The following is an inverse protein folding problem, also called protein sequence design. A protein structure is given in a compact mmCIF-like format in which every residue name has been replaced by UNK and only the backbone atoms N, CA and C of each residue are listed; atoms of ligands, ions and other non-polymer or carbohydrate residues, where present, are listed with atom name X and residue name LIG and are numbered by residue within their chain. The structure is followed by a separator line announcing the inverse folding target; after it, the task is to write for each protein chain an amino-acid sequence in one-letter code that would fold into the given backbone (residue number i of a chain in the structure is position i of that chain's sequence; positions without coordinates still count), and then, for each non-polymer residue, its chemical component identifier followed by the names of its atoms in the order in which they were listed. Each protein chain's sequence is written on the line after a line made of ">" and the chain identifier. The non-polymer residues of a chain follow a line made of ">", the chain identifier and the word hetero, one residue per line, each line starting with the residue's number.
data_IF_021563952744
#
_entry.id   IF_021563952744
#
_cell.length_a   1.000
_cell.length_b   1.000
_cell.length_c   1.000
_cell.angle_alpha   90.00
_cell.angle_beta   90.00
_cell.angle_gamma   90.00
#
_symmetry.space_group_name_H-M   'P 1'
#
loop_
_entity.id
_entity.type
_entity.pdbx_description
1 polymer ?
#
# COMPACT_ATOMS: atom_id res chain seq x y z
N UNK A 1 -13.60 -21.81 -7.32
CA UNK A 1 -12.90 -20.54 -7.24
C UNK A 1 -12.28 -20.37 -5.45
N UNK A 2 -11.19 -21.28 -5.33
CA UNK A 2 -10.92 -20.99 -3.29
C UNK A 2 -10.16 -19.25 -3.51
N UNK A 3 -11.02 -18.31 -2.69
CA UNK A 3 -10.52 -17.11 -2.52
C UNK A 3 -9.25 -16.74 -1.77
N UNK A 4 -8.17 -16.81 -2.31
CA UNK A 4 -7.30 -17.02 -1.72
C UNK A 4 -7.01 -15.26 -0.42
N UNK A 5 -8.08 -14.61 -0.16
CA UNK A 5 -8.27 -13.65 0.71
C UNK A 5 -7.76 -14.38 2.31
N UNK A 6 -8.20 -15.57 2.95
CA UNK A 6 -8.63 -15.87 4.00
C UNK A 6 -9.76 -14.81 4.57
N UNK A 7 -10.79 -14.03 3.98
CA UNK A 7 -11.71 -13.42 4.67
C UNK A 7 -12.67 -14.34 4.21
N UNK A 8 -13.46 -14.68 5.62
CA UNK A 8 -15.09 -15.69 5.18
C UNK A 8 -16.20 -14.77 4.98
N UNK A 9 -16.85 -15.36 4.11
CA UNK A 9 -17.80 -14.55 3.45
C UNK A 9 -18.49 -13.51 3.97
N UNK A 10 -18.80 -13.56 5.49
CA UNK A 10 -19.42 -12.68 6.55
C UNK A 10 -18.90 -11.40 6.51
N UNK A 11 -17.52 -11.76 6.58
CA UNK A 11 -16.13 -10.57 7.17
C UNK A 11 -16.26 -9.50 5.39
N UNK A 12 -16.43 -10.15 4.16
CA UNK A 12 -16.73 -9.37 3.06
C UNK A 12 -18.50 -8.32 3.27
N UNK A 13 -19.25 -9.40 3.58
CA UNK A 13 -20.07 -8.56 3.79
C UNK A 13 -20.42 -7.07 4.43
N UNK A 14 -19.66 -7.11 5.88
CA UNK A 14 -19.61 -6.17 6.74
C UNK A 14 -18.30 -5.26 5.95
N UNK A 15 -17.65 -5.66 5.50
CA UNK A 15 -16.50 -4.26 4.63
C UNK A 15 -17.66 -3.38 3.41
N UNK A 16 -18.64 -4.38 2.33
CA UNK A 16 -18.84 -3.69 1.85
C UNK A 16 -20.31 -3.07 2.09
N UNK A 17 -20.72 -3.22 3.41
CA UNK A 17 -21.81 -2.52 4.08
C UNK A 17 -21.28 -1.10 4.30
N UNK A 18 -19.65 -1.17 4.70
CA UNK A 18 -19.16 -0.39 5.28
C UNK A 18 -18.99 0.89 4.21
N UNK A 19 -18.20 0.43 2.74
CA UNK A 19 -18.02 0.95 1.70
C UNK A 19 -19.29 1.61 1.11
N UNK A 20 -20.23 0.77 1.40
CA UNK A 20 -21.72 1.73 0.45
C UNK A 20 -21.79 2.57 1.12
N UNK A 21 -21.72 2.62 2.66
CA UNK A 21 -22.29 3.76 3.62
C UNK A 21 -21.48 4.79 3.01
N UNK A 22 -19.98 4.63 3.34
CA UNK A 22 -19.35 5.72 2.80
C UNK A 22 -18.90 6.56 1.86
N UNK A 23 -19.72 5.67 0.03
CA UNK A 23 -19.97 6.24 -0.84
C UNK A 23 -21.15 6.77 -0.80
N UNK A 24 -22.16 6.42 -0.08
CA UNK A 24 -23.31 7.59 0.18
C UNK A 24 -23.51 9.11 0.75
N UNK A 25 -22.60 8.89 1.53
CA UNK A 25 -21.93 10.05 2.37
C UNK A 25 -20.96 10.83 1.45
N UNK A 26 -20.61 10.75 0.08
CA UNK A 26 -19.79 11.02 -0.71
C UNK A 26 -18.02 10.62 -0.38
N UNK A 27 -18.24 10.19 0.49
CA UNK A 27 -16.62 9.23 0.87
C UNK A 27 -16.03 8.59 -0.65
N UNK A 28 -16.00 9.22 -1.83
CA UNK A 28 -15.34 8.91 -2.61
C UNK A 28 -14.21 9.62 -3.16
N UNK A 29 -13.34 8.66 -3.45
CA UNK A 29 -11.51 9.21 -3.88
C UNK A 29 -11.26 9.50 -1.81
N UNK A 30 -9.88 9.36 -2.39
CA UNK A 30 -9.06 9.71 -1.11
C UNK A 30 -9.45 11.27 -0.46
N UNK A 31 -9.80 11.94 -1.08
CA UNK A 31 -9.63 13.67 -0.06
C UNK A 31 -11.33 13.33 0.54
N UNK A 32 -12.37 12.41 0.02
CA UNK A 32 -13.29 12.24 0.60
C UNK A 32 -13.28 11.62 1.82
N UNK A 33 -12.56 10.32 1.75
CA UNK A 33 -11.75 8.88 2.85
C UNK A 33 -11.23 9.86 3.79
N UNK A 34 -10.35 10.71 3.73
CA UNK A 34 -9.91 11.38 4.59
C UNK A 34 -10.42 12.46 5.44
N UNK A 35 -11.59 13.64 4.59
CA UNK A 35 -12.33 13.86 5.38
C UNK A 35 -13.09 13.32 6.62
N UNK A 36 -13.63 11.90 5.99
CA UNK A 36 -14.37 11.28 7.02
C UNK A 36 -13.65 11.07 8.09
N UNK A 37 -12.93 10.34 7.91
CA UNK A 37 -11.64 9.67 9.08
C UNK A 37 -11.40 11.03 9.87
N UNK A 38 -10.97 12.02 9.53
CA UNK A 38 -11.01 13.33 10.72
C UNK A 38 -12.46 13.41 11.44
N UNK A 39 -13.65 13.49 10.40
CA UNK A 39 -14.63 13.46 11.35
C UNK A 39 -14.98 12.72 12.26
N UNK A 40 -14.26 11.12 12.09
CA UNK A 40 -14.67 9.93 12.75
C UNK A 40 -13.51 10.16 13.67
N UNK A 41 -12.41 10.92 14.23
CA UNK A 41 -11.41 11.06 14.85
C UNK A 41 -11.57 12.41 15.60
N UNK A 42 -12.37 12.20 16.62
CA UNK A 42 -13.05 13.58 18.10
C UNK A 42 -11.85 13.59 18.44
N UNK A 43 -10.60 13.18 19.40
CA UNK A 43 -9.92 13.26 19.99
C UNK A 43 -8.38 14.01 19.26
N UNK A 44 -8.76 14.32 17.97
CA UNK A 44 -7.17 14.84 16.97
C UNK A 44 -6.17 14.19 17.20
N UNK A 45 -6.59 12.82 17.47
CA UNK A 45 -5.20 12.01 17.84
C UNK A 45 -4.29 11.47 16.19
N UNK A 46 -5.32 11.71 15.64
CA UNK A 46 -4.85 10.98 14.00
C UNK A 46 -4.92 9.69 13.89
N UNK A 47 -5.56 8.90 14.87
CA UNK A 47 -6.09 7.59 14.93
C UNK A 47 -6.94 7.13 15.18
N UNK A 48 -8.22 6.19 15.13
CA UNK A 48 -9.10 5.93 15.45
C UNK A 48 -8.87 4.84 16.90
N UNK A 49 -9.74 4.80 17.98
CA UNK A 49 -10.02 3.98 19.16
C UNK A 49 -11.32 3.34 18.24
N UNK A 50 -11.75 1.94 19.11
CA UNK A 50 -12.87 1.31 19.08
C UNK A 50 -13.92 2.07 19.37
N UNK A 51 -14.27 3.26 20.37
CA UNK A 51 -15.02 4.06 20.52
C UNK A 51 -15.72 5.33 19.45
N UNK A 52 -14.70 5.96 19.24
CA UNK A 52 -14.87 6.50 17.87
C UNK A 52 -15.55 5.87 16.96
N UNK A 53 -14.67 5.04 16.66
CA UNK A 53 -15.14 4.31 15.04
C UNK A 53 -16.25 3.50 15.85
N UNK A 54 -17.31 3.06 16.77
CA UNK A 54 -18.14 2.90 17.37
C UNK A 54 -19.08 3.73 17.09
N UNK A 55 -18.81 4.80 17.61
CA UNK A 55 -19.87 6.50 17.41
C UNK A 55 -19.82 6.79 16.51
N UNK A 56 -18.73 6.75 15.66
CA UNK A 56 -19.00 6.77 14.25
C UNK A 56 -20.01 5.53 13.08
N UNK A 57 -20.26 4.68 13.48
CA UNK A 57 -20.87 3.62 12.70
C UNK A 57 -22.17 4.15 12.95
N UNK A 58 -22.55 4.46 14.16
CA UNK A 58 -23.83 5.21 14.89
C UNK A 58 -24.47 6.33 13.92
N UNK A 59 -23.57 7.48 14.02
CA UNK A 59 -24.16 8.39 13.83
C UNK A 59 -24.14 7.94 12.26
N UNK A 60 -22.79 7.31 11.47
CA UNK A 60 -23.48 7.31 9.84
C UNK A 60 -24.95 6.08 9.75
N UNK A 61 -25.32 5.59 10.51
CA UNK A 61 -26.52 4.73 10.46
C UNK A 61 -25.79 3.26 9.94
N UNK A 62 -25.16 3.07 9.90
CA UNK A 62 -24.99 1.76 9.40
C UNK A 62 -25.37 0.51 10.37
N UNK A 63 -26.50 -0.07 9.74
CA UNK A 63 -27.18 -1.10 10.90
C UNK A 63 -26.46 -2.51 11.25
N UNK A 64 -25.30 -2.12 11.95
CA UNK A 64 -24.19 -3.34 12.42
C UNK A 64 -24.57 -3.07 14.20
N UNK A 65 -24.62 -4.46 14.45
CA UNK A 65 -24.84 -4.49 16.09
C UNK A 65 -22.81 -4.16 17.05
N UNK A 66 -22.59 -4.54 18.20
CA UNK A 66 -22.03 -3.70 18.27
C UNK A 66 -20.33 -4.90 18.24
N UNK A 67 -21.02 -5.97 18.76
CA UNK A 67 -20.03 -7.27 17.81
C UNK A 67 -19.60 -7.21 16.41
N UNK A 68 -20.57 -7.15 15.35
CA UNK A 68 -19.92 -7.06 13.99
C UNK A 68 -19.33 -5.47 14.16
N UNK A 69 -19.54 -4.49 14.57
CA UNK A 69 -18.88 -2.73 14.73
C UNK A 69 -17.14 -3.34 15.41
N UNK A 70 -16.77 -4.23 16.56
CA UNK A 70 -15.50 -4.88 17.14
C UNK A 70 -14.84 -5.33 15.86
N UNK A 71 -15.58 -6.92 15.46
CA UNK A 71 -15.01 -7.43 13.99
C UNK A 71 -14.64 -6.23 12.84
N UNK A 72 -15.43 -5.77 12.33
CA UNK A 72 -15.48 -4.89 11.76
C UNK A 72 -14.01 -3.88 11.79
N UNK A 73 -13.67 -3.10 13.03
CA UNK A 73 -12.67 -2.45 13.58
C UNK A 73 -11.10 -3.85 13.47
N UNK A 74 -11.32 -5.00 13.95
CA UNK A 74 -10.21 -5.24 14.27
C UNK A 74 -9.85 -6.24 12.44
N UNK A 75 -10.65 -6.08 11.69
CA UNK A 75 -10.44 -6.43 10.67
C UNK A 75 -9.55 -5.66 9.86
N UNK A 76 -9.44 -4.28 10.07
CA UNK A 76 -8.97 -3.08 9.60
C UNK A 76 -7.73 -2.35 10.48
N UNK A 77 -8.15 -2.95 11.47
CA UNK A 77 -6.73 -2.90 12.58
C UNK A 77 -5.58 -3.86 11.97
N UNK A 78 -4.70 -3.80 10.97
CA UNK A 78 -3.83 -4.93 10.13
C UNK A 78 -2.63 -5.17 11.25
N UNK A 79 -2.47 -4.10 12.17
CA UNK A 79 -0.81 -4.32 13.10
C UNK A 79 -1.38 -4.99 14.71
N UNK A 80 -2.60 -4.87 14.82
CA UNK A 80 -2.94 -5.12 15.85
C UNK A 80 -2.82 -4.61 17.07
N UNK A 81 -2.25 -3.62 17.08
CA UNK A 81 -2.27 -2.14 18.11
C UNK A 81 -3.46 -1.53 18.70
N UNK A 82 -4.56 -2.04 18.36
CA UNK A 82 -5.73 -1.37 19.10
C UNK A 82 -6.30 0.24 18.32
N UNK A 83 -5.50 0.41 17.91
CA UNK A 83 -6.00 2.06 16.78
C UNK A 83 -5.62 1.57 15.71
N UNK A 84 -6.96 2.29 15.01
CA UNK A 84 -7.11 2.36 13.28
C UNK A 84 -6.02 3.30 12.81
N UNK A 85 -5.10 3.12 12.28
CA UNK A 85 -4.59 4.09 11.63
C UNK A 85 -5.17 4.44 10.41
N UNK A 86 -4.96 6.22 9.76
CA UNK A 86 -5.64 6.27 8.33
C UNK A 86 -5.21 5.44 7.26
N UNK A 87 -3.96 4.85 7.10
CA UNK A 87 -3.26 4.04 6.12
C UNK A 87 -4.03 2.60 5.84
N UNK A 88 -4.41 2.38 7.20
CA UNK A 88 -5.25 0.88 7.22
C UNK A 88 -6.74 0.87 6.87
N UNK A 89 -7.35 2.13 7.46
CA UNK A 89 -9.15 2.46 7.30
C UNK A 89 -8.44 2.56 5.49
N UNK A 90 -8.12 3.53 4.74
CA UNK A 90 -7.68 3.42 3.75
C UNK A 90 -7.71 2.39 2.83
N UNK A 91 -6.62 1.35 3.37
CA UNK A 91 -6.60 0.24 2.48
C UNK A 91 -7.71 -0.72 2.86
N UNK A 92 -8.48 -0.81 4.33
CA UNK A 92 -9.65 -1.71 4.11
C UNK A 92 -10.97 -1.20 3.73
N UNK A 93 -11.30 0.50 3.34
CA UNK A 93 -11.77 0.62 2.40
C UNK A 93 -11.92 0.55 0.91
N UNK A 94 -10.44 0.52 0.41
CA UNK A 94 -10.53 0.81 -0.71
C UNK A 94 -10.40 -0.64 -1.32
N UNK A 95 -9.98 -1.66 -0.55
CA UNK A 95 -9.69 -2.85 -0.78
C UNK A 95 -8.36 -2.90 -1.35
N UNK A 96 -7.81 -4.12 -1.89
CA UNK A 96 -6.79 -4.88 -2.28
C UNK A 96 -6.59 -4.35 -3.55
N UNK A 97 -5.22 -4.66 -4.55
CA UNK A 97 -5.11 -4.13 -5.97
C UNK A 97 -6.42 -5.29 -6.37
N UNK A 98 -6.59 -4.38 -7.50
CA UNK A 98 -7.39 -5.63 -8.85
C UNK A 98 -6.64 -6.12 -9.40
N UNK A 99 -7.20 -7.06 -10.20
CA UNK A 99 -6.57 -7.73 -10.99
C UNK A 99 -6.05 -7.14 -12.10
N UNK A 100 -6.12 -5.99 -12.87
CA UNK A 100 -5.33 -5.37 -13.87
C UNK A 100 -4.02 -4.70 -13.08
N UNK A 101 -4.28 -3.89 -11.78
CA UNK A 101 -3.10 -3.13 -11.20
C UNK A 101 -2.34 -4.70 -10.80
N UNK A 102 -2.60 -5.45 -9.90
CA UNK A 102 -1.67 -6.75 -9.95
C UNK A 102 -0.77 -7.22 -11.68
N UNK A 103 -1.43 -7.31 -12.49
CA UNK A 103 -0.72 -7.40 -13.85
C UNK A 103 -0.01 -6.70 -14.31
N UNK A 104 -0.17 -5.19 -13.96
CA UNK A 104 0.73 -4.60 -14.43
C UNK A 104 1.93 -4.19 -13.61
N UNK A 105 1.87 -4.68 -11.90
CA UNK A 105 3.20 -5.26 -10.83
C UNK A 105 3.67 -6.04 -11.49
N UNK A 106 2.85 -7.13 -11.78
CA UNK A 106 3.41 -8.70 -12.52
C UNK A 106 4.93 -8.46 -13.51
N UNK A 107 4.11 -7.16 -14.35
CA UNK A 107 5.15 -7.02 -15.78
C UNK A 107 6.29 -6.18 -15.43
N UNK A 108 6.13 -5.07 -14.34
CA UNK A 108 7.37 -4.29 -13.52
C UNK A 108 8.11 -5.55 -13.25
N UNK A 109 7.69 -6.40 -12.14
CA UNK A 109 8.77 -7.22 -11.57
C UNK A 109 9.43 -8.16 -12.71
N UNK A 110 8.54 -8.82 -13.34
CA UNK A 110 9.27 -9.54 -14.39
C UNK A 110 10.01 -8.67 -15.25
N UNK A 111 9.89 -7.56 -15.00
CA UNK A 111 11.35 -6.78 -15.94
C UNK A 111 12.54 -6.34 -15.37
N UNK A 112 11.86 -6.00 -13.58
CA UNK A 112 13.43 -5.45 -13.25
C UNK A 112 13.82 -7.30 -13.10
N UNK A 113 13.31 -8.74 -12.47
CA UNK A 113 13.81 -9.96 -12.36
C UNK A 113 14.71 -10.41 -13.47
N UNK A 114 15.34 -9.80 -13.92
CA UNK A 114 16.14 -10.40 -15.41
C UNK A 114 16.64 -11.39 -15.30
N UNK A 115 17.18 -12.20 -14.33
CA UNK A 115 17.80 -13.19 -13.70
C UNK A 115 16.49 -14.34 -13.61
N UNK A 116 15.21 -14.25 -13.50
CA UNK A 116 14.61 -14.91 -12.78
C UNK A 116 14.49 -15.75 -11.79
N UNK A 117 15.14 -15.03 -10.66
CA UNK A 117 15.44 -15.28 -9.46
C UNK A 117 14.06 -15.71 -8.46
N UNK A 118 12.95 -14.81 -8.91
CA UNK A 118 11.91 -14.30 -7.71
C UNK A 118 12.09 -13.39 -6.94
N UNK A 119 13.45 -12.84 -6.86
CA UNK A 119 13.30 -12.28 -5.97
C UNK A 119 14.11 -10.62 -6.21
N UNK A 120 14.19 -9.70 -6.29
CA UNK A 120 14.44 -8.21 -7.06
C UNK A 120 15.77 -7.87 -5.93
N UNK A 121 17.36 -8.02 -6.36
CA UNK A 121 18.32 -7.55 -5.83
C UNK A 121 18.73 -6.66 -5.93
N UNK A 122 19.66 -5.36 -5.75
CA UNK A 122 20.15 -4.18 -5.78
C UNK A 122 20.97 -4.24 -7.32
N UNK A 123 21.83 -5.44 -8.16
CA UNK A 123 22.11 -5.96 -8.71
C UNK A 123 21.29 -6.04 -10.25
N UNK A 124 19.87 -5.68 -9.94
CA UNK A 124 18.27 -5.99 -10.57
C UNK A 124 18.09 -4.23 -10.89
N UNK A 125 17.90 -3.48 -9.72
CA UNK A 125 17.54 -2.54 -9.33
C UNK A 125 18.75 -1.67 -10.29
N UNK A 126 19.34 -1.58 -10.27
CA UNK A 126 21.20 -1.25 -10.77
C UNK A 126 21.14 -0.89 -12.12
N UNK A 127 20.64 -1.83 -13.23
CA UNK A 127 20.56 -1.72 -15.01
C UNK A 127 19.08 -1.06 -14.81
N UNK A 128 18.45 -0.77 -13.86
CA UNK A 128 17.33 0.17 -14.08
C UNK A 128 17.09 1.83 -13.56
N UNK A 129 18.16 1.83 -12.43
CA UNK A 129 18.17 3.09 -11.85
C UNK A 129 19.46 3.24 -11.68
N UNK A 130 19.61 4.77 -11.91
CA UNK A 130 20.92 5.13 -12.12
C UNK A 130 21.04 6.49 -10.75
N UNK A 131 21.39 5.64 -10.06
CA UNK A 131 21.80 6.03 -8.44
C UNK A 131 23.23 7.33 -8.35
N UNK A 132 23.69 7.47 -9.71
CA UNK A 132 24.80 8.72 -9.76
C UNK A 132 24.45 9.93 -9.33
N UNK A 133 23.21 10.20 -9.61
CA UNK A 133 22.57 11.56 -9.79
C UNK A 133 21.92 11.82 -8.37
N UNK A 134 21.81 10.62 -7.28
CA UNK A 134 20.75 11.04 -6.24
C UNK A 134 21.57 11.95 -5.37
N UNK A 135 21.40 12.98 -4.50
CA UNK A 135 22.17 13.81 -3.87
C UNK A 135 23.23 13.34 -2.86
N UNK A 136 23.02 12.40 -2.02
CA UNK A 136 23.50 11.85 -1.27
C UNK A 136 24.93 10.89 -1.88
N UNK A 137 24.71 10.53 -3.00
CA UNK A 137 26.00 9.97 -4.05
C UNK A 137 27.20 11.13 -4.32
N UNK A 138 26.17 12.53 -5.01
CA UNK A 138 26.92 13.14 -5.56
C UNK A 138 28.04 14.46 -4.19
N UNK A 139 26.88 14.31 -3.13
CA UNK A 139 27.80 14.69 -2.15
C UNK A 139 28.64 14.15 -1.64
N UNK A 140 29.15 12.60 -2.02
CA UNK A 140 29.51 11.68 -1.30
C UNK A 140 29.10 11.37 0.32
N UNK A 141 27.88 11.39 0.83
CA UNK A 141 27.56 11.03 1.72
C UNK A 141 27.41 9.40 1.80
N UNK A 142 26.49 8.99 0.29
CA UNK A 142 26.70 7.21 0.09
C UNK A 142 27.35 7.19 -0.86
N UNK A 143 27.49 5.25 -0.92
CA UNK A 143 27.58 5.10 -2.13
C UNK A 143 26.14 5.16 -3.17
N UNK A 144 26.33 4.42 -4.54
CA UNK A 144 25.50 3.76 -5.62
C UNK A 144 24.56 2.48 -4.71
N UNK A 145 25.23 1.75 -4.46
CA UNK A 145 25.08 0.27 -3.82
C UNK A 145 24.06 0.61 -2.42
N UNK A 146 24.50 1.40 -1.59
CA UNK A 146 23.81 1.83 -0.62
C UNK A 146 22.17 2.48 -0.63
N UNK A 147 22.48 3.70 -1.63
CA UNK A 147 21.29 4.02 -2.13
C UNK A 147 20.13 2.99 -2.64
N UNK A 148 20.61 1.95 -3.58
CA UNK A 148 19.98 0.66 -3.89
C UNK A 148 19.10 0.04 -2.96
N UNK A 149 20.37 0.17 -1.72
CA UNK A 149 19.76 -0.63 -0.49
C UNK A 149 18.82 -0.22 -0.03
N UNK A 150 19.08 1.12 0.35
CA UNK A 150 17.71 2.01 1.08
C UNK A 150 16.35 2.13 0.30
N UNK A 151 16.76 1.78 -1.11
CA UNK A 151 15.64 1.76 -2.07
C UNK A 151 14.96 0.35 -2.36
N UNK A 152 15.19 -0.78 -2.03
CA UNK A 152 14.99 -1.90 -1.50
C UNK A 152 14.41 -2.26 -0.23
N UNK A 153 14.80 -1.69 0.93
CA UNK A 153 14.66 -1.30 2.56
C UNK A 153 13.12 -0.97 2.18
N UNK A 154 12.54 -0.26 1.51
CA UNK A 154 11.37 0.55 1.52
C UNK A 154 10.25 -0.14 1.19
N UNK A 155 10.12 -1.40 0.49
CA UNK A 155 9.27 -2.41 0.16
C UNK A 155 9.33 -3.66 1.38
N UNK A 156 10.32 -3.68 1.93
CA UNK A 156 10.24 -4.73 3.36
C UNK A 156 10.34 -3.75 4.51
N UNK A 157 9.92 -2.65 4.77
CA UNK A 157 9.68 -1.92 5.76
C UNK A 157 8.47 -2.28 6.09
N UNK A 158 6.79 -2.26 5.32
CA UNK A 158 6.19 -2.04 5.00
C UNK A 158 5.31 -3.61 5.45
N UNK A 159 5.86 -4.31 5.15
CA UNK A 159 5.61 -5.78 5.73
C UNK A 159 6.25 -6.20 7.24
N UNK A 160 6.76 -4.99 8.05
CA UNK A 160 7.05 -5.13 9.25
C UNK A 160 6.15 -4.65 10.38
N UNK A 161 5.43 -3.35 9.21
CA UNK A 161 4.03 -3.00 9.99
C UNK A 161 3.23 -3.88 9.98
N UNK A 162 3.11 -4.53 8.93
CA UNK A 162 1.84 -5.62 8.74
C UNK A 162 1.75 -6.60 9.50
N UNK A 163 1.31 -7.35 9.88
CA UNK A 163 1.11 -8.62 11.15
C UNK A 163 2.56 -8.80 11.93
N UNK A 164 2.21 -9.39 13.39
CA UNK A 164 3.20 -10.26 14.13
C UNK A 164 3.74 -11.80 13.53
N UNK A 165 4.03 -11.41 11.75
CA UNK A 165 4.69 -13.14 12.25
C UNK A 165 6.17 -12.67 12.59
N UNK A 166 5.83 -13.63 13.90
CA UNK A 166 7.29 -13.55 14.70
C UNK A 166 8.83 -14.35 14.24
N UNK A 167 8.42 -14.06 12.41
CA UNK A 167 9.62 -14.82 11.67
C UNK A 167 9.46 -13.83 10.42
N UNK A 168 9.48 -11.98 11.41
CA UNK A 168 9.62 -11.57 10.16
C UNK A 168 11.43 -11.81 9.85
N UNK A 169 11.59 -12.10 8.40
CA UNK A 169 13.04 -12.02 7.71
C UNK A 169 13.62 -10.77 7.78
N UNK A 170 14.61 -10.70 8.84
CA UNK A 170 15.66 -9.87 8.46
C UNK A 170 15.29 -8.87 7.48
N UNK A 171 15.66 -7.83 7.36
CA UNK A 171 15.76 -7.03 5.79
C UNK A 171 17.00 -7.74 5.55
N UNK A 172 16.86 -8.10 4.26
CA UNK A 172 18.25 -9.10 3.30
C UNK A 172 18.62 -8.55 2.57
N UNK A 173 18.26 -7.23 2.32
CA UNK A 173 18.16 -6.58 0.78
C UNK A 173 17.64 -7.20 -0.47
N UNK A 174 16.39 -7.44 -0.59
CA UNK A 174 15.79 -8.72 -1.16
C UNK A 174 14.41 -8.79 -1.53
N UNK A 175 13.75 -8.39 -2.51
CA UNK A 175 12.35 -7.89 -2.46
C UNK A 175 11.70 -8.99 -3.67
N UNK A 176 10.42 -10.20 -2.78
CA UNK A 176 10.09 -10.61 -3.37
C UNK A 176 8.66 -9.90 -4.13
N UNK A 177 8.06 -10.72 -4.84
CA UNK A 177 6.75 -10.61 -5.81
C UNK A 177 5.88 -10.37 -4.38
N UNK A 178 5.67 -10.84 -3.32
CA UNK A 178 4.85 -10.71 -2.49
C UNK A 178 5.00 -9.02 -1.65
N UNK A 179 6.26 -8.92 -1.08
CA UNK A 179 6.81 -7.45 -0.48
C UNK A 179 6.22 -6.22 -1.75
N UNK A 180 6.76 -6.71 -3.13
CA UNK A 180 6.56 -5.50 -4.05
C UNK A 180 5.07 -5.16 -4.21
N UNK A 181 3.87 -6.52 -4.09
CA UNK A 181 2.56 -6.17 -3.98
C UNK A 181 2.06 -5.36 -3.00
N UNK A 182 2.61 -6.09 -1.68
CA UNK A 182 2.32 -5.43 -0.51
C UNK A 182 2.59 -3.63 -0.63
N UNK A 183 4.10 -3.65 -0.52
CA UNK A 183 3.80 -2.07 -0.79
C UNK A 183 2.94 -1.66 -1.86
N UNK A 184 3.17 -1.92 -2.91
CA UNK A 184 2.18 -1.03 -4.50
C UNK A 184 0.92 -1.17 -3.48
N UNK A 185 0.25 -1.94 -2.66
CA UNK A 185 -1.85 -2.06 -2.22
C UNK A 185 -1.72 -0.77 -1.66
N UNK A 186 -0.52 0.13 -0.96
CA UNK A 186 -0.89 0.90 -0.18
C UNK A 186 -0.74 1.99 -1.22
N UNK A 187 0.22 2.46 -1.95
CA UNK A 187 0.54 2.82 -3.06
C UNK A 187 -0.71 3.16 -3.58
N UNK A 188 -1.28 1.54 -4.28
CA UNK A 188 -2.55 1.70 -4.89
C UNK A 188 -3.99 2.50 -4.30
N UNK A 189 -4.14 1.79 -2.65
CA UNK A 189 -5.40 2.75 -2.29
C UNK A 189 -5.32 4.14 -2.20
N UNK A 190 -4.25 4.84 -2.38
CA UNK A 190 -3.92 6.39 -2.57
C UNK A 190 -4.39 6.88 -3.97
N UNK A 191 -4.87 6.03 -4.76
CA UNK A 191 -4.63 6.05 -6.37
C UNK A 191 -6.45 5.95 -6.91
N UNK A 192 -7.40 6.92 -7.24
CA UNK A 192 -8.65 6.98 -7.76
C UNK A 192 -8.59 6.07 -8.96
N UNK A 193 -7.70 5.89 -10.09
CA UNK A 193 -7.57 5.83 -11.41
C UNK A 193 -6.99 4.99 -11.86
N UNK A 194 -7.43 3.91 -12.27
CA UNK A 194 -6.41 2.41 -13.12
C UNK A 194 -5.41 3.45 -14.08
N UNK A 195 -6.06 3.83 -14.92
CA UNK A 195 -5.18 4.48 -15.66
C UNK A 195 -4.12 5.53 -15.35
N UNK A 196 -4.23 6.45 -14.35
CA UNK A 196 -3.34 7.05 -13.36
C UNK A 196 -2.26 5.86 -12.42
N UNK A 197 -3.00 5.03 -12.35
CA UNK A 197 -2.09 3.92 -11.67
C UNK A 197 -0.94 3.42 -12.69
N UNK A 198 -1.35 3.12 -13.96
CA UNK A 198 -0.82 2.54 -15.15
C UNK A 198 0.28 3.67 -15.72
N UNK A 199 -0.62 4.85 -15.79
CA UNK A 199 0.61 5.84 -16.04
C UNK A 199 2.24 5.94 -14.66
N UNK A 200 1.73 5.76 -13.58
CA UNK A 200 2.89 6.01 -12.75
C UNK A 200 3.44 4.80 -12.88
N UNK A 201 3.14 3.65 -12.78
CA UNK A 201 3.96 2.31 -12.79
C UNK A 201 4.77 2.07 -14.57
N UNK A 202 4.34 2.48 -15.59
CA UNK A 202 5.10 2.48 -16.59
C UNK A 202 6.03 3.36 -16.70
N UNK A 203 5.71 4.83 -16.53
CA UNK A 203 6.78 5.25 -16.12
C UNK A 203 8.27 5.16 -15.18
N UNK A 204 7.45 4.62 -13.53
CA UNK A 204 8.49 4.46 -12.47
C UNK A 204 9.44 3.28 -13.17
N UNK A 205 9.19 2.31 -14.04
CA UNK A 205 9.78 1.43 -14.43
C UNK A 205 9.67 0.85 -15.32
N UNK A 206 9.27 2.13 -16.07
CA UNK A 206 9.64 2.35 -18.40
C UNK A 206 9.26 1.44 -18.66
N UNK A 207 8.03 1.01 -18.52
CA UNK A 207 7.92 -0.62 -19.28
C UNK A 207 7.46 -0.51 -21.07
N UNK A 208 7.14 0.80 -21.35
CA UNK A 208 6.44 0.88 -22.82
C UNK A 208 8.41 1.07 -23.10
N UNK A 209 9.85 0.95 -22.60
CA UNK A 209 11.32 0.99 -23.32
C UNK A 209 11.64 2.24 -24.37
N UNK A 210 11.18 3.04 -23.51
CA UNK A 210 11.49 4.97 -24.00
C UNK A 210 12.27 4.88 -23.79
N UNK A 211 13.61 5.47 -24.69
CA UNK A 211 14.73 5.68 -24.04
C UNK A 211 14.33 7.27 -23.71
N UNK A 212 14.48 7.64 -22.17
CA UNK A 212 14.24 9.11 -21.79
C UNK A 212 15.91 8.50 -22.08
N UNK A 213 16.37 10.34 -22.73
CA UNK A 213 17.41 10.83 -23.03
C UNK A 213 17.77 11.46 -21.24
N UNK A 214 19.36 11.45 -21.11
CA UNK A 214 20.30 11.41 -19.77
C UNK A 214 19.73 11.85 -18.46
N UNK A 215 18.13 12.20 -18.08
CA UNK A 215 17.76 12.96 -17.60
C UNK A 215 16.31 12.52 -16.52
N UNK A 216 16.02 10.83 -16.68
CA UNK A 216 15.21 10.34 -16.25
C UNK A 216 15.24 10.52 -14.48
N UNK A 217 16.50 10.55 -13.93
CA UNK A 217 16.67 10.10 -12.28
C UNK A 217 17.29 11.51 -11.78
N UNK A 218 15.57 12.29 -12.16
CA UNK A 218 15.95 13.75 -11.06
C UNK A 218 17.05 14.64 -11.18
N UNK A 219 16.00 15.56 -12.14
CA UNK A 219 16.68 16.97 -12.38
C UNK A 219 14.90 17.78 -11.73
N UNK A 220 15.29 17.62 -10.37
CA UNK A 220 14.86 18.96 -9.51
C UNK A 220 15.57 19.64 -8.48
#
# INVERSE_FOLDING_TARGET
>A
MADYTGIKHSDNELIEKMRAMLAARGARGMIGLQRIFKIMDDNRSGTLDIQEFWKAIKDFRLKINQEECRKLFDLFDENDDGELQYDEFLLAVRGQLNDFRKGLLKKAFDKLDADKSGELEVSDVKKFYNAKNHPDVKQGEKTEDEVLTDFLETFEVHRSMSKQDSKAKKNDGKVTFSEFLDYYSNVSASIDDDAYFELMITNAWNLNNQSYGKGWAGEY
#
